data_IF_959502038835
#
_entry.id   IF_959502038835
#
_cell.length_a   1.000
_cell.length_b   1.000
_cell.length_c   1.000
_cell.angle_alpha   90.00
_cell.angle_beta   90.00
_cell.angle_gamma   90.00
#
_symmetry.space_group_name_H-M   'P 1'
#
loop_
_entity.id
_entity.type
_entity.pdbx_description
1 polymer ?
#
# COMPACT_ATOMS: atom_id res chain seq x y z
N UNK A 1 9.38 -1.68 -28.68
CA UNK A 1 8.12 -2.13 -28.45
C UNK A 1 7.69 -1.36 -26.89
N UNK A 2 7.15 -0.99 -26.86
CA UNK A 2 7.09 0.10 -25.16
C UNK A 2 5.92 -1.23 -24.52
N UNK A 3 6.64 -1.38 -23.19
CA UNK A 3 6.32 -2.47 -21.95
C UNK A 3 4.99 -1.51 -21.09
N UNK A 4 3.85 -1.41 -21.37
CA UNK A 4 3.29 -0.79 -20.45
C UNK A 4 3.13 -1.47 -18.87
N UNK A 5 3.75 -2.16 -18.95
CA UNK A 5 4.50 -2.24 -17.24
C UNK A 5 5.28 -1.43 -16.58
N UNK A 6 6.37 -0.99 -17.31
CA UNK A 6 7.53 -0.04 -17.09
C UNK A 6 6.82 1.21 -16.37
N UNK A 7 5.71 1.53 -16.78
CA UNK A 7 4.83 2.72 -16.07
C UNK A 7 4.82 2.68 -14.27
N UNK A 8 4.56 1.61 -14.08
CA UNK A 8 5.23 0.93 -12.67
C UNK A 8 5.54 1.15 -11.89
N UNK A 9 7.41 1.27 -12.32
CA UNK A 9 8.20 1.10 -12.05
C UNK A 9 8.97 2.45 -10.58
N UNK A 10 8.50 3.28 -11.54
CA UNK A 10 9.03 4.60 -10.31
C UNK A 10 7.90 4.63 -9.30
N UNK A 11 7.05 3.71 -9.25
CA UNK A 11 5.89 3.75 -8.00
C UNK A 11 7.10 2.96 -6.93
N UNK A 12 8.13 2.00 -7.14
CA UNK A 12 9.52 1.50 -6.20
C UNK A 12 11.02 2.25 -6.39
N UNK A 13 11.17 3.30 -5.01
CA UNK A 13 11.78 4.25 -5.40
C UNK A 13 13.24 3.47 -5.34
N UNK A 14 13.50 2.10 -4.71
CA UNK A 14 14.43 1.41 -4.45
C UNK A 14 15.20 0.78 -5.64
N UNK A 15 14.37 0.50 -7.20
CA UNK A 15 14.39 0.38 -8.21
C UNK A 15 14.94 1.17 -8.49
N UNK A 16 15.18 2.69 -8.36
CA UNK A 16 16.20 3.70 -9.14
C UNK A 16 17.55 3.61 -8.64
N UNK A 17 18.32 2.74 -7.60
CA UNK A 17 19.30 2.84 -6.56
C UNK A 17 20.10 1.58 -6.71
N UNK A 18 19.26 0.20 -6.94
CA UNK A 18 19.59 -1.16 -6.84
C UNK A 18 18.84 -1.76 -8.31
N UNK A 19 19.63 -2.96 -8.66
CA UNK A 19 18.85 -4.17 -9.07
C UNK A 19 18.24 -4.74 -7.76
N UNK A 20 17.29 -4.87 -7.58
CA UNK A 20 16.48 -5.60 -6.74
C UNK A 20 15.98 -6.75 -7.23
N UNK A 21 16.64 -7.82 -7.04
CA UNK A 21 15.94 -9.75 -7.34
C UNK A 21 15.38 -10.53 -6.25
N UNK A 22 15.26 -9.86 -5.25
CA UNK A 22 14.53 -10.21 -4.03
C UNK A 22 13.36 -10.20 -3.41
N UNK A 23 12.64 -9.77 -4.73
CA UNK A 23 10.95 -9.23 -4.20
C UNK A 23 10.09 -10.36 -3.92
N UNK A 24 10.27 -11.65 -4.12
CA UNK A 24 10.10 -12.80 -3.33
C UNK A 24 9.88 -13.27 -1.90
N UNK A 25 10.79 -12.56 -1.56
CA UNK A 25 11.18 -12.18 0.10
C UNK A 25 10.65 -11.66 0.78
N UNK A 26 10.30 -9.85 0.48
CA UNK A 26 9.98 -8.64 0.53
C UNK A 26 10.17 -7.67 -0.56
N UNK A 27 8.62 -7.57 -0.50
CA UNK A 27 8.55 -6.67 -1.70
C UNK A 27 9.21 -5.41 -1.55
N UNK A 28 9.58 -5.17 -2.58
CA UNK A 28 10.13 -3.70 -2.83
C UNK A 28 9.07 -2.57 -1.99
N UNK A 29 9.08 -2.05 -1.22
CA UNK A 29 7.87 -0.90 -0.72
C UNK A 29 7.68 0.19 -2.05
N UNK A 30 6.13 0.20 -2.37
CA UNK A 30 5.20 0.97 -3.08
C UNK A 30 5.27 2.95 -2.41
N UNK A 31 5.80 3.98 -3.12
CA UNK A 31 6.00 5.18 -2.73
C UNK A 31 4.35 5.70 -1.80
N UNK A 32 3.30 4.89 -2.19
CA UNK A 32 2.27 5.56 -1.71
C UNK A 32 2.23 4.98 -0.09
N UNK A 33 2.87 4.05 -0.02
CA UNK A 33 2.78 3.46 1.55
C UNK A 33 3.10 4.70 2.50
N UNK A 34 4.04 5.74 1.95
CA UNK A 34 4.58 6.70 2.81
C UNK A 34 2.85 7.63 3.53
N UNK A 35 2.24 7.52 2.53
CA UNK A 35 1.33 8.83 2.32
C UNK A 35 -0.06 7.82 2.89
N UNK A 36 0.07 6.49 2.87
CA UNK A 36 -0.98 6.01 3.91
C UNK A 36 -0.77 5.88 5.39
N UNK A 37 0.98 5.98 5.62
CA UNK A 37 1.31 5.64 6.91
C UNK A 37 1.17 7.09 7.80
N UNK A 38 1.58 8.01 6.79
CA UNK A 38 1.01 9.20 7.20
C UNK A 38 -0.57 9.49 7.82
N UNK A 39 -1.05 9.31 6.67
CA UNK A 39 -2.67 9.52 6.95
C UNK A 39 -2.89 8.40 8.20
N UNK A 40 -2.57 7.67 8.57
CA UNK A 40 -3.03 6.85 9.37
C UNK A 40 -2.42 7.62 10.95
N UNK A 41 -1.12 7.70 11.07
CA UNK A 41 -0.53 8.82 12.13
C UNK A 41 -1.48 10.19 12.36
N UNK A 42 -1.79 10.87 11.44
CA UNK A 42 -2.97 12.02 11.99
C UNK A 42 -3.94 11.76 11.96
N UNK A 43 -4.77 10.61 11.72
CA UNK A 43 -6.14 10.39 12.42
C UNK A 43 -5.68 9.92 13.48
N UNK A 44 -4.69 9.10 14.18
CA UNK A 44 -4.94 8.54 15.21
C UNK A 44 -4.61 9.99 16.25
N UNK A 45 -3.32 10.80 15.82
CA UNK A 45 -2.75 12.49 16.22
C UNK A 45 -4.30 13.04 16.64
N UNK A 46 -5.20 12.80 15.43
CA UNK A 46 -6.40 14.14 15.89
C UNK A 46 -7.95 13.38 16.72
N UNK A 47 -7.84 11.95 16.68
CA UNK A 47 -9.01 11.68 16.86
C UNK A 47 -9.00 10.48 17.89
N UNK A 48 -7.66 10.01 18.56
CA UNK A 48 -6.85 8.93 19.29
C UNK A 48 -7.80 8.32 19.20
N UNK A 49 -8.92 7.35 20.26
CA UNK A 49 -9.69 6.14 20.20
C UNK A 49 -10.68 6.38 19.54
N UNK A 50 -11.34 7.58 19.12
CA UNK A 50 -12.51 7.64 18.36
C UNK A 50 -11.99 7.35 17.01
N UNK A 51 -10.37 6.96 16.48
CA UNK A 51 -9.76 6.57 15.17
C UNK A 51 -11.05 5.67 14.25
N UNK A 52 -11.17 4.21 15.36
CA UNK A 52 -11.79 3.23 15.37
C UNK A 52 -12.89 3.51 14.21
N UNK A 53 -14.23 4.05 15.49
CA UNK A 53 -15.31 4.27 14.63
C UNK A 53 -14.98 4.96 13.74
N UNK A 54 -14.05 6.23 13.23
CA UNK A 54 -14.28 7.10 12.03
C UNK A 54 -13.30 6.28 10.86
N UNK A 55 -12.59 5.62 10.95
CA UNK A 55 -12.09 5.11 9.95
C UNK A 55 -11.28 4.04 9.87
N UNK A 56 -10.67 3.38 11.17
CA UNK A 56 -9.93 2.18 11.02
C UNK A 56 -11.12 0.58 11.20
N UNK A 57 -11.91 1.15 11.66
CA UNK A 57 -12.96 -0.21 11.72
C UNK A 57 -13.47 -1.22 10.44
N UNK A 58 -13.64 0.46 9.02
CA UNK A 58 -13.87 -0.26 8.16
C UNK A 58 -12.83 -0.27 6.96
N UNK A 59 -11.50 0.30 7.59
CA UNK A 59 -10.60 -0.16 6.93
C UNK A 59 -9.96 -2.01 6.39
N UNK A 60 -10.18 -2.54 7.12
CA UNK A 60 -9.82 -3.83 7.02
C UNK A 60 -10.60 -4.21 6.22
N UNK A 61 -11.63 -4.08 6.14
CA UNK A 61 -12.77 -4.65 5.03
C UNK A 61 -12.58 -4.06 3.74
N UNK A 62 -12.17 -3.07 3.45
CA UNK A 62 -11.69 -1.99 2.30
C UNK A 62 -10.44 -2.61 1.60
N UNK A 63 -9.58 -3.37 2.48
CA UNK A 63 -8.31 -3.77 2.33
C UNK A 63 -8.82 -5.13 1.90
N UNK A 64 -9.31 -6.00 2.61
CA UNK A 64 -9.98 -7.23 2.33
C UNK A 64 -10.55 -7.18 0.82
N UNK A 65 -11.74 -6.23 0.47
CA UNK A 65 -12.32 -6.13 -0.85
C UNK A 65 -11.50 -5.96 -2.16
N UNK A 66 -10.07 -4.97 -1.59
CA UNK A 66 -9.00 -4.74 -2.64
C UNK A 66 -8.33 -6.45 -2.91
N UNK A 67 -7.97 -7.02 -1.96
CA UNK A 67 -6.97 -8.32 -2.19
C UNK A 67 -8.06 -8.96 -2.86
N UNK A 68 -9.47 -9.43 -2.46
CA UNK A 68 -10.28 -10.60 -2.69
C UNK A 68 -10.46 -11.21 -4.04
N UNK A 69 -10.12 -10.28 -5.46
CA UNK A 69 -10.18 -10.49 -6.54
C UNK A 69 -9.08 -11.33 -6.90
N UNK A 70 -7.74 -10.70 -6.04
CA UNK A 70 -6.71 -11.37 -6.48
C UNK A 70 -6.24 -13.28 -6.08
N UNK A 71 -7.45 -13.30 -5.20
CA UNK A 71 -7.07 -14.58 -4.55
C UNK A 71 -8.70 -15.36 -5.12
N UNK A 72 -9.22 -14.68 -6.01
CA UNK A 72 -10.63 -15.29 -6.26
C UNK A 72 -11.43 -15.51 -5.45
N UNK A 73 -11.62 -15.14 -4.58
CA UNK A 73 -12.82 -14.29 -3.62
C UNK A 73 -13.96 -13.74 -3.85
N UNK A 74 -15.43 -13.68 -3.25
CA UNK A 74 -16.08 -12.75 -3.77
C UNK A 74 -15.78 -11.49 -3.48
#
# INVERSE_FOLDING_TARGET
>A
MTDPLLAWRDEFPILETCTYLISNSLGAMPRGVYDSLREYADMWAAHGVTAWGKAWWDLNGQVGDKIAPLMGAP
#
